data_IF_133986672988
#
_entry.id   IF_133986672988
#
_cell.length_a   1.000
_cell.length_b   1.000
_cell.length_c   1.000
_cell.angle_alpha   90.00
_cell.angle_beta   90.00
_cell.angle_gamma   90.00
#
_symmetry.space_group_name_H-M   'P 1'
#
loop_
_entity.id
_entity.type
_entity.pdbx_description
1 polymer ?
#
# COMPACT_ATOMS: atom_id res chain seq x y z
N UNK A 1 0.06 -19.80 6.65
CA UNK A 1 0.00 -17.88 6.06
C UNK A 1 0.93 -16.83 6.65
N UNK A 2 2.19 -17.86 7.54
CA UNK A 2 3.10 -16.70 8.02
C UNK A 2 4.47 -15.93 7.30
N UNK A 3 4.84 -16.79 6.30
CA UNK A 3 5.97 -16.37 5.71
C UNK A 3 5.40 -15.60 4.68
N UNK A 4 4.72 -15.85 3.67
CA UNK A 4 3.69 -15.06 2.92
C UNK A 4 3.39 -13.81 3.54
N UNK A 5 2.64 -13.57 4.52
CA UNK A 5 1.94 -12.26 5.27
C UNK A 5 3.72 -11.61 5.42
N UNK A 6 4.40 -11.88 6.07
CA UNK A 6 5.55 -11.17 6.83
C UNK A 6 6.19 -10.79 5.59
N UNK A 7 6.14 -11.63 3.58
CA UNK A 7 7.37 -11.09 2.90
C UNK A 7 6.16 -9.44 2.35
N UNK A 8 4.79 -9.92 2.31
CA UNK A 8 4.09 -9.08 2.15
C UNK A 8 4.58 -7.53 3.29
N UNK A 9 4.31 -7.70 4.56
CA UNK A 9 4.83 -6.40 5.20
C UNK A 9 5.80 -5.86 5.06
N UNK A 10 6.84 -6.54 4.57
CA UNK A 10 8.46 -6.39 4.87
C UNK A 10 8.93 -5.46 3.42
N UNK A 11 7.70 -5.98 2.52
CA UNK A 11 8.23 -5.43 0.66
C UNK A 11 7.50 -4.55 0.63
N UNK A 12 6.06 -4.24 0.78
CA UNK A 12 5.33 -3.47 1.07
C UNK A 12 4.79 -2.22 1.33
N UNK A 13 5.09 -2.22 2.49
CA UNK A 13 4.51 -1.06 3.35
C UNK A 13 5.83 0.13 3.43
N UNK A 14 6.99 -0.84 3.97
CA UNK A 14 8.16 0.19 3.87
C UNK A 14 8.19 1.34 3.05
N UNK A 15 7.95 1.09 1.74
CA UNK A 15 8.36 1.64 0.59
C UNK A 15 7.56 3.01 0.45
N UNK A 16 5.69 2.67 0.51
CA UNK A 16 5.15 3.85 0.40
C UNK A 16 5.07 4.98 1.27
N UNK A 17 5.26 4.39 2.55
CA UNK A 17 5.76 5.19 3.79
C UNK A 17 6.94 6.02 3.76
N UNK A 18 7.92 4.86 3.71
CA UNK A 18 9.49 6.00 3.48
C UNK A 18 8.90 7.36 2.39
N UNK A 19 8.71 6.87 1.25
CA UNK A 19 8.72 7.40 -0.37
C UNK A 19 7.40 8.88 0.55
N UNK A 20 6.19 8.24 1.11
CA UNK A 20 5.64 9.37 1.61
C UNK A 20 6.04 10.89 2.17
N UNK A 21 6.58 9.82 3.01
CA UNK A 21 7.30 10.50 4.19
C UNK A 21 8.11 11.37 3.90
N UNK A 22 8.87 11.61 2.71
CA UNK A 22 10.04 11.97 2.35
C UNK A 22 9.59 13.17 1.08
N UNK A 23 8.34 12.64 0.73
CA UNK A 23 7.89 13.72 0.19
C UNK A 23 7.17 14.96 0.69
N UNK A 24 5.98 14.50 1.87
CA UNK A 24 5.78 15.57 2.97
C UNK A 24 6.41 16.04 3.59
N UNK A 25 8.11 15.61 3.79
CA UNK A 25 9.01 16.37 4.69
C UNK A 25 9.09 18.12 4.46
N UNK A 26 9.30 19.10 5.42
CA UNK A 26 9.39 20.12 5.30
C UNK A 26 11.22 20.35 5.21
N UNK A 27 11.30 19.39 4.26
CA UNK A 27 13.43 19.66 4.67
C UNK A 27 13.91 20.62 3.73
N UNK A 28 15.19 20.67 3.63
CA UNK A 28 15.92 22.16 2.51
C UNK A 28 15.54 21.21 1.25
N UNK A 29 15.41 22.16 0.62
CA UNK A 29 14.75 22.39 -1.19
C UNK A 29 15.68 21.05 -2.20
N UNK A 30 16.70 21.05 -1.65
CA UNK A 30 17.85 19.96 -2.12
C UNK A 30 17.17 18.49 -2.28
N UNK A 31 17.23 18.26 -0.81
CA UNK A 31 16.62 16.73 -0.53
C UNK A 31 15.32 16.52 -1.18
N UNK A 32 14.38 17.58 -0.98
CA UNK A 32 12.81 17.61 -2.06
C UNK A 32 13.43 17.16 -3.44
N UNK A 33 14.34 18.20 -4.46
CA UNK A 33 14.09 18.04 -5.16
C UNK A 33 14.60 16.55 -5.61
N UNK A 34 15.91 15.72 -5.04
CA UNK A 34 16.74 14.43 -5.15
C UNK A 34 15.59 13.47 -4.90
N UNK A 35 14.53 13.62 -2.82
CA UNK A 35 13.50 12.36 -3.11
C UNK A 35 12.47 12.39 -4.53
N UNK A 36 12.10 13.70 -5.16
CA UNK A 36 10.59 13.65 -5.95
C UNK A 36 11.83 13.18 -7.21
N UNK A 37 12.56 13.31 -7.88
CA UNK A 37 13.79 12.72 -8.61
C UNK A 37 14.06 10.99 -8.34
N UNK A 38 14.22 10.28 -7.28
CA UNK A 38 14.22 9.33 -7.20
C UNK A 38 12.68 8.29 -7.09
N UNK A 39 11.75 8.95 -6.22
CA UNK A 39 10.16 8.99 -6.67
C UNK A 39 10.14 8.47 -7.65
N UNK A 40 9.82 10.06 -8.68
CA UNK A 40 9.74 9.69 -10.17
C UNK A 40 10.24 8.57 -10.79
N UNK A 41 11.57 8.79 -10.54
CA UNK A 41 12.44 6.93 -11.47
C UNK A 41 11.39 5.72 -10.76
N UNK A 42 11.25 5.84 -9.85
CA UNK A 42 10.85 4.44 -9.37
C UNK A 42 8.77 4.39 -9.41
N UNK A 43 8.77 5.05 -9.75
CA UNK A 43 7.06 5.46 -10.30
C UNK A 43 6.99 5.31 -11.74
N UNK A 44 8.11 5.85 -12.12
CA UNK A 44 8.05 5.55 -14.22
C UNK A 44 8.48 4.77 -14.43
N UNK A 45 9.14 3.41 -13.72
CA UNK A 45 9.42 2.42 -14.08
C UNK A 45 8.59 1.30 -14.40
N UNK A 46 8.37 1.09 -16.06
CA UNK A 46 8.38 0.05 -16.53
C UNK A 46 8.51 -0.90 -16.39
N UNK A 47 8.04 -2.44 -15.90
CA UNK A 47 8.38 -3.85 -16.28
C UNK A 47 7.23 -3.52 -17.50
N UNK A 48 8.35 -4.42 -18.69
CA UNK A 48 7.86 -4.99 -19.41
C UNK A 48 7.32 -6.73 -19.20
N UNK A 49 6.38 -7.30 -19.73
CA UNK A 49 5.70 -8.61 -19.60
C UNK A 49 5.18 -8.98 -20.73
N UNK A 50 5.97 -9.70 -21.58
CA UNK A 50 6.11 -10.07 -22.95
C UNK A 50 5.59 -8.27 -23.44
N UNK A 51 4.69 -8.71 -24.33
CA UNK A 51 4.76 -7.65 -25.40
C UNK A 51 3.97 -5.96 -24.97
N UNK A 52 3.59 -6.90 -23.41
CA UNK A 52 2.89 -5.32 -22.82
C UNK A 52 3.68 -4.68 -21.88
N UNK A 53 3.99 -3.30 -21.38
CA UNK A 53 4.21 -2.74 -20.53
C UNK A 53 3.56 -1.73 -19.20
N UNK A 54 3.60 -2.22 -18.39
CA UNK A 54 2.98 -1.23 -17.41
C UNK A 54 3.77 -0.56 -15.98
N UNK A 55 3.32 0.21 -15.28
CA UNK A 55 4.31 0.69 -14.37
C UNK A 55 4.16 -0.15 -13.36
N UNK A 56 5.10 -0.03 -12.67
CA UNK A 56 5.54 -0.75 -11.10
C UNK A 56 4.71 -0.55 -10.21
N UNK A 57 4.43 0.44 -10.57
CA UNK A 57 3.42 1.03 -9.32
C UNK A 57 1.85 0.40 -9.24
N UNK A 58 1.68 0.22 -10.73
CA UNK A 58 0.58 -0.27 -10.76
C UNK A 58 0.33 -1.52 -10.39
N UNK A 59 1.20 -2.64 -10.56
CA UNK A 59 1.66 -3.81 -10.42
C UNK A 59 1.28 -3.97 -8.54
N UNK A 60 2.67 -3.10 -7.50
CA UNK A 60 1.70 -3.01 -6.19
C UNK A 60 0.54 -2.70 -5.74
N UNK A 61 -0.26 -1.63 -6.40
CA UNK A 61 -1.29 -1.46 -6.36
C UNK A 61 -2.38 -2.47 -6.26
N UNK A 62 -2.29 -3.20 -8.13
CA UNK A 62 -3.15 -4.26 -7.90
C UNK A 62 -2.59 -5.65 -6.75
N UNK A 63 -1.41 -5.86 -6.30
CA UNK A 63 -1.06 -6.59 -5.83
C UNK A 63 -1.65 -6.81 -4.21
N UNK A 64 -1.17 -5.25 -3.63
CA UNK A 64 -2.00 -4.90 -2.67
C UNK A 64 -3.86 -5.27 -2.35
N UNK A 65 -4.33 -4.47 -3.64
CA UNK A 65 -5.80 -4.69 -3.46
C UNK A 65 -6.29 -6.15 -3.41
N UNK A 66 -5.98 -7.01 -4.00
CA UNK A 66 -5.47 -8.17 -3.98
C UNK A 66 -5.63 -8.58 -2.60
N UNK A 67 -4.29 -8.31 -1.70
CA UNK A 67 -4.67 -8.85 -0.20
C UNK A 67 -5.82 -8.62 0.37
N UNK A 68 -5.93 -6.98 0.30
CA UNK A 68 -6.83 -6.55 1.41
C UNK A 68 -8.20 -6.62 0.96
N UNK A 69 -8.50 -7.37 -0.23
CA UNK A 69 -9.68 -8.18 -0.64
C UNK A 69 -9.99 -9.61 0.28
N UNK A 70 -8.89 -10.18 0.21
CA UNK A 70 -8.62 -11.41 0.90
C UNK A 70 -8.98 -11.12 2.00
N UNK A 71 -7.95 -10.08 2.94
CA UNK A 71 -8.52 -10.03 4.38
C UNK A 71 -10.03 -9.55 4.56
N UNK A 72 -10.43 -9.22 3.40
CA UNK A 72 -12.33 -8.43 3.65
C UNK A 72 -12.65 -10.17 3.73
N UNK A 73 -12.37 -10.40 2.31
CA UNK A 73 -13.65 -12.04 2.55
C UNK A 73 -13.20 -12.82 3.78
N UNK A 74 -11.70 -12.96 4.33
CA UNK A 74 -11.54 -13.84 5.55
C UNK A 74 -12.13 -12.78 6.71
N UNK A 75 -12.47 -11.63 6.98
CA UNK A 75 -12.78 -10.83 8.24
C UNK A 75 -14.61 -10.75 8.21
N UNK A 76 -15.13 -10.88 6.81
CA UNK A 76 -16.60 -11.15 6.21
C UNK A 76 -16.88 -12.45 6.82
N UNK A 77 -15.98 -13.79 6.40
CA UNK A 77 -16.31 -14.85 6.81
C UNK A 77 -16.18 -15.85 8.35
N UNK A 78 -14.94 -15.11 9.10
CA UNK A 78 -15.34 -14.95 10.66
C UNK A 78 -16.44 -13.96 11.03
N UNK A 79 -16.98 -13.04 10.52
CA UNK A 79 -18.14 -12.54 11.50
C UNK A 79 -19.59 -13.12 10.99
N UNK A 80 -19.48 -13.73 9.68
CA UNK A 80 -20.50 -14.49 9.04
C UNK A 80 -20.96 -16.22 9.79
N UNK A 81 -19.45 -16.59 10.13
CA UNK A 81 -19.09 -17.60 11.42
C UNK A 81 -19.72 -17.10 13.11
N UNK A 82 -21.30 -16.73 13.31
CA UNK A 82 -21.48 -16.42 14.37
C UNK A 82 -21.93 -17.75 15.25
N UNK A 83 -20.54 -17.92 15.88
CA UNK A 83 -20.39 -18.64 16.62
C UNK A 83 -21.15 -18.62 18.29
N UNK A 84 -22.41 -17.89 17.89
CA UNK A 84 -23.22 -17.21 19.20
C UNK A 84 -23.49 -18.81 19.60
N UNK A 85 -24.12 -19.56 18.70
CA UNK A 85 -24.80 -20.76 19.72
C UNK A 85 -24.12 -21.46 20.28
N UNK A 86 -22.52 -21.97 20.06
CA UNK A 86 -21.62 -21.98 20.42
C UNK A 86 -20.91 -21.82 21.77
N UNK A 87 -20.68 -20.89 21.79
CA UNK A 87 -19.82 -20.46 22.59
C UNK A 87 -19.78 -20.43 24.51
N UNK A 88 -21.60 -21.06 24.42
CA UNK A 88 -21.60 -21.76 25.64
C UNK A 88 -21.04 -22.84 26.25
N UNK A 89 -21.02 -23.94 25.02
CA UNK A 89 -20.31 -25.10 25.43
C UNK A 89 -18.77 -25.31 25.11
N UNK A 90 -18.42 -24.17 24.45
CA UNK A 90 -16.59 -24.45 23.94
C UNK A 90 -16.17 -24.19 25.13
N UNK A 91 -14.91 -24.79 25.43
CA UNK A 91 -13.90 -24.87 26.44
C UNK A 91 -13.10 -23.62 26.57
N UNK A 92 -12.25 -22.95 27.84
CA UNK A 92 -11.98 -21.95 27.39
C UNK A 92 -10.29 -21.84 26.51
N UNK A 93 -10.11 -23.17 26.17
CA UNK A 93 -9.02 -22.88 25.19
C UNK A 93 -9.03 -22.91 23.92
N UNK A 94 -10.93 -23.41 23.58
CA UNK A 94 -11.13 -22.68 21.78
C UNK A 94 -11.72 -21.84 21.91
N UNK A 95 -12.13 -21.44 23.35
CA UNK A 95 -12.57 -19.63 23.02
C UNK A 95 -11.60 -18.82 22.83
N UNK A 96 -10.04 -18.90 23.19
CA UNK A 96 -8.86 -18.51 22.85
C UNK A 96 -8.63 -18.29 21.79
N UNK A 97 -8.77 -19.92 21.31
CA UNK A 97 -7.79 -19.60 19.66
C UNK A 97 -9.40 -19.27 18.42
N UNK A 98 -10.47 -19.18 19.21
CA UNK A 98 -11.33 -18.20 18.42
C UNK A 98 -11.08 -17.01 18.18
N UNK A 99 -11.03 -16.33 19.47
CA UNK A 99 -10.78 -14.72 20.11
C UNK A 99 -9.41 -14.49 19.22
N UNK A 100 -8.14 -15.82 19.18
CA UNK A 100 -6.88 -15.14 18.35
C UNK A 100 -7.18 -15.00 16.83
N UNK A 101 -7.96 -15.81 16.52
CA UNK A 101 -8.40 -15.94 15.08
C UNK A 101 -8.61 -14.76 14.67
N UNK A 102 -10.34 -14.20 15.26
CA UNK A 102 -10.46 -13.26 14.76
C UNK A 102 -9.52 -11.82 15.08
N UNK A 103 -8.65 -11.46 16.23
CA UNK A 103 -8.39 -10.61 16.57
C UNK A 103 -7.11 -10.50 15.43
N UNK A 104 -6.32 -11.62 14.47
CA UNK A 104 -5.64 -11.30 13.73
C UNK A 104 -5.99 -10.98 12.45
N UNK A 105 -7.13 -11.96 12.21
CA UNK A 105 -7.97 -11.45 10.89
C UNK A 105 -8.41 -9.80 10.83
N UNK A 106 -8.79 -9.38 11.72
CA UNK A 106 -9.44 -7.37 12.34
C UNK A 106 -7.90 -6.73 12.14
N UNK A 107 -6.65 -7.08 12.80
CA UNK A 107 -5.36 -6.81 12.55
C UNK A 107 -4.69 -6.63 11.29
N UNK A 108 -5.23 -7.83 10.74
CA UNK A 108 -4.28 -8.12 9.17
C UNK A 108 -5.21 -7.38 7.84
N UNK A 109 -6.97 -7.06 8.19
CA UNK A 109 -7.52 -6.07 7.53
C UNK A 109 -7.20 -4.64 7.51
N UNK A 110 -6.90 -3.87 8.91
CA UNK A 110 -6.96 -3.29 9.26
C UNK A 110 -5.50 -2.42 8.44
N UNK A 111 -4.33 -3.71 8.63
CA UNK A 111 -2.98 -3.21 7.82
C UNK A 111 -2.91 -3.23 6.37
N UNK A 112 -3.29 -4.47 5.68
CA UNK A 112 -3.74 -3.93 4.61
C UNK A 112 -4.66 -2.88 3.83
N UNK A 113 -5.67 -2.80 4.52
CA UNK A 113 -6.30 -1.63 4.24
C UNK A 113 -5.35 -0.07 4.47
N UNK A 114 -4.33 0.00 5.43
CA UNK A 114 -3.36 1.11 5.58
C UNK A 114 -2.01 0.99 4.17
N UNK A 115 -1.80 0.23 4.34
CA UNK A 115 -1.13 -0.46 2.88
C UNK A 115 -1.61 0.05 1.24
N UNK A 116 -2.59 -0.22 0.84
CA UNK A 116 -3.81 0.13 -0.09
C UNK A 116 -3.62 2.14 -0.18
N UNK A 117 -4.09 2.42 1.25
CA UNK A 117 -4.30 3.62 0.95
C UNK A 117 -2.96 4.44 1.01
N UNK A 118 -1.79 4.01 1.31
CA UNK A 118 -0.73 4.24 1.31
C UNK A 118 0.17 4.49 -0.50
N UNK A 119 -0.36 2.84 -0.46
CA UNK A 119 0.56 2.63 -2.40
C UNK A 119 -0.72 3.92 -3.34
N UNK A 120 -2.36 4.17 -3.02
CA UNK A 120 -3.22 5.02 -3.85
C UNK A 120 -2.37 6.25 -3.72
N UNK A 121 -2.17 7.08 -2.51
CA UNK A 121 -1.75 8.29 -2.06
C UNK A 121 -0.68 8.31 -2.68
N UNK A 122 0.33 7.50 -3.11
CA UNK A 122 1.53 7.72 -3.44
C UNK A 122 1.65 7.94 -4.88
N UNK A 123 0.86 6.86 -5.67
CA UNK A 123 0.82 6.99 -7.07
C UNK A 123 -0.47 8.11 -7.44
N UNK A 124 -0.93 8.45 -6.64
CA UNK A 124 -1.47 10.01 -6.58
C UNK A 124 -0.79 11.35 -6.49
N UNK A 125 0.21 11.47 -5.13
CA UNK A 125 0.94 12.39 -5.45
C UNK A 125 2.30 11.85 -6.91
N UNK A 126 2.93 11.28 -6.90
CA UNK A 126 3.63 11.27 -7.61
C UNK A 126 2.88 11.32 -9.05
N UNK A 127 1.89 11.30 -9.88
CA UNK A 127 1.18 11.69 -10.53
C UNK A 127 1.36 13.44 -10.62
N UNK A 128 0.76 13.34 -9.94
CA UNK A 128 0.79 15.16 -9.43
C UNK A 128 2.24 15.91 -9.26
N UNK A 129 3.07 15.53 -8.75
CA UNK A 129 4.49 15.93 -9.11
C UNK A 129 4.65 15.69 -10.21
N UNK A 130 5.01 14.70 -10.92
CA UNK A 130 5.16 14.59 -12.56
C UNK A 130 4.37 15.98 -13.24
N UNK A 131 3.40 15.86 -13.12
CA UNK A 131 2.42 17.43 -13.71
C UNK A 131 3.07 18.56 -13.47
N UNK A 132 3.60 18.82 -11.97
CA UNK A 132 3.63 19.82 -11.75
C UNK A 132 5.68 20.42 -12.14
N UNK A 133 6.56 19.26 -12.16
CA UNK A 133 7.23 19.45 -12.70
C UNK A 133 7.45 19.80 -13.94
N UNK A 134 6.70 19.24 -15.57
CA UNK A 134 6.54 19.36 -16.52
C UNK A 134 5.82 21.12 -16.98
N UNK A 135 4.83 21.65 -15.88
CA UNK A 135 4.67 22.94 -16.15
C UNK A 135 5.96 23.86 -15.38
N UNK A 136 6.65 23.53 -14.17
CA UNK A 136 7.84 24.07 -14.02
C UNK A 136 8.76 24.24 -15.50
N UNK A 137 8.95 23.04 -15.42
CA UNK A 137 10.22 23.32 -17.51
C UNK A 137 9.42 23.96 -18.06
N UNK A 138 8.11 23.87 -18.92
CA UNK A 138 6.94 24.92 -19.72
C UNK A 138 7.91 26.16 -19.49
N UNK A 139 6.73 26.77 -17.97
CA UNK A 139 7.20 28.43 -17.76
C UNK A 139 8.32 28.72 -18.02
N UNK A 140 9.81 27.96 -17.71
CA UNK A 140 11.28 28.46 -17.63
C UNK A 140 11.54 28.35 -19.13
N UNK A 141 10.69 27.48 -19.93
CA UNK A 141 11.05 27.56 -21.28
C UNK A 141 10.60 28.75 -22.12
N UNK A 142 9.41 29.37 -21.62
CA UNK A 142 8.73 30.48 -22.06
C UNK A 142 9.62 31.47 -21.31
N UNK A 143 9.74 32.00 -20.56
CA UNK A 143 10.68 32.78 -20.07
C UNK A 143 12.11 32.90 -20.69
N UNK A 144 12.74 32.20 -21.45
CA UNK A 144 14.05 32.52 -21.77
C UNK A 144 14.33 32.24 -23.10
N UNK A 145 12.76 32.61 -24.15
CA UNK A 145 12.46 32.95 -25.01
C UNK A 145 12.29 34.64 -25.03
#
# INVERSE_FOLDING_TARGET
MGAAWQWFLYTTLPLPVLLLFLLTFPGAQWVRRTVLRSTASIMSTRVSLGSSSFRLVYAFVFVVSVVFLSCTATCLRLQNEKDIADESLMSPAQRMQVLARRWRADRNWWISLFALVMWYLLARVAALCTKLHRLEEAQKAEKAK
#
